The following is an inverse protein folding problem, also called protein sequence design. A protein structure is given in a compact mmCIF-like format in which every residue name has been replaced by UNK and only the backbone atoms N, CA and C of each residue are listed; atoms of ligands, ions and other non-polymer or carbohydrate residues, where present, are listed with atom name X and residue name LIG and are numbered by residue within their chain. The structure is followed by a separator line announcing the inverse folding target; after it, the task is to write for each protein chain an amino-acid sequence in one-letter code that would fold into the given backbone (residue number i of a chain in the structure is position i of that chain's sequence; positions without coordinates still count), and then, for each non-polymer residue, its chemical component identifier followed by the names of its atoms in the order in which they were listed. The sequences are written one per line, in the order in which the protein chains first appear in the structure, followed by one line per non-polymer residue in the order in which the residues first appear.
data_IF_112405955864
#
_entry.id   IF_112405955864
#
_cell.length_a   1.000
_cell.length_b   1.000
_cell.length_c   1.000
_cell.angle_alpha   90.00
_cell.angle_beta   90.00
_cell.angle_gamma   90.00
#
_symmetry.space_group_name_H-M   'P 1'
#
loop_
_entity.id
_entity.type
_entity.pdbx_description
1 polymer ?
#
# COMPACT_ATOMS: atom_id res chain seq x y z
N UNK A 1 -0.57 12.11 -14.31
CA UNK A 1 0.66 11.32 -14.13
C UNK A 1 0.74 9.65 -13.50
N UNK A 2 1.22 8.65 -14.01
CA UNK A 2 0.75 7.18 -13.90
C UNK A 2 1.13 7.00 -12.04
N UNK A 3 0.11 5.87 -11.91
CA UNK A 3 0.37 5.72 -10.35
C UNK A 3 0.99 4.14 -10.37
N UNK A 4 1.43 3.26 -9.55
CA UNK A 4 1.91 1.81 -9.42
C UNK A 4 1.20 0.96 -8.57
N UNK A 5 0.52 0.32 -9.45
CA UNK A 5 -0.12 -0.73 -8.47
C UNK A 5 0.43 -2.02 -8.34
N UNK A 6 0.45 -2.57 -7.11
CA UNK A 6 0.71 -3.51 -6.36
C UNK A 6 -0.17 -4.32 -5.86
N UNK A 7 -0.24 -5.63 -6.04
CA UNK A 7 -1.21 -6.34 -5.46
C UNK A 7 -0.09 -7.89 -5.00
N UNK A 8 -1.21 -8.47 -4.20
CA UNK A 8 -0.56 -9.62 -3.37
C UNK A 8 -1.98 -10.18 -3.21
N UNK A 9 -1.57 -11.77 -2.68
CA UNK A 9 -2.52 -12.01 -1.68
C UNK A 9 -1.80 -12.67 -0.28
N UNK A 10 -2.22 -12.48 0.37
CA UNK A 10 -1.95 -13.00 2.27
C UNK A 10 -2.57 -14.06 2.50
N UNK A 11 -1.77 -14.94 3.06
CA UNK A 11 -2.54 -16.35 3.99
C UNK A 11 -3.45 -15.35 5.18
N UNK A 12 -4.68 -16.06 4.93
CA UNK A 12 -5.65 -16.24 5.83
C UNK A 12 -5.09 -15.80 7.53
N UNK A 13 -4.26 -16.60 7.64
CA UNK A 13 -4.43 -16.29 9.20
C UNK A 13 -3.38 -15.06 9.60
N UNK A 14 -2.36 -14.27 8.40
CA UNK A 14 -1.71 -12.94 8.38
C UNK A 14 -2.52 -12.01 8.09
N UNK A 15 -3.63 -12.20 7.33
CA UNK A 15 -4.08 -10.85 6.40
C UNK A 15 -4.72 -9.59 7.87
N UNK A 16 -5.14 -10.11 9.33
CA UNK A 16 -4.67 -9.05 10.47
C UNK A 16 -3.80 -8.27 10.41
N UNK A 17 -2.89 -9.26 10.54
CA UNK A 17 -1.14 -8.98 11.03
C UNK A 17 -0.68 -7.43 9.81
N UNK A 18 -1.21 -8.28 8.62
CA UNK A 18 -0.71 -6.98 7.49
C UNK A 18 -1.12 -6.27 7.54
N UNK A 19 -2.29 -5.98 7.96
CA UNK A 19 -3.01 -4.42 7.60
C UNK A 19 -2.34 -4.13 8.96
N UNK A 20 -2.11 -4.65 9.96
CA UNK A 20 -1.74 -3.74 11.11
C UNK A 20 -0.54 -2.89 10.63
N UNK A 21 0.41 -3.93 10.01
CA UNK A 21 1.77 -3.13 9.58
C UNK A 21 1.22 -2.42 8.65
N UNK A 22 0.11 -2.26 7.85
CA UNK A 22 -0.06 -1.47 6.48
C UNK A 22 -0.03 0.20 7.61
N UNK A 23 -1.66 -0.10 8.52
CA UNK A 23 -1.47 0.93 9.38
C UNK A 23 -0.51 1.45 10.04
N UNK A 24 0.14 1.08 10.46
CA UNK A 24 1.44 1.50 10.55
C UNK A 24 2.24 2.61 9.74
N UNK A 25 1.97 2.01 8.48
CA UNK A 25 2.57 3.02 7.59
C UNK A 25 1.80 4.59 7.15
N UNK A 26 0.59 4.77 7.17
CA UNK A 26 0.12 5.21 7.01
C UNK A 26 -0.37 6.59 8.62
N UNK A 27 0.12 5.82 9.57
CA UNK A 27 0.49 6.64 10.75
C UNK A 27 1.71 7.37 10.91
N UNK A 28 2.78 6.68 10.08
CA UNK A 28 3.55 7.19 10.38
C UNK A 28 3.75 8.54 8.95
N UNK A 29 2.68 8.27 7.75
CA UNK A 29 2.82 9.32 6.76
C UNK A 29 1.79 10.81 7.42
N UNK A 30 0.84 10.42 8.12
CA UNK A 30 0.39 11.05 8.77
C UNK A 30 1.12 12.27 10.02
N UNK A 31 1.97 11.67 10.65
CA UNK A 31 2.69 12.97 11.38
C UNK A 31 3.63 13.38 10.21
N UNK A 32 4.69 12.74 9.14
CA UNK A 32 5.23 13.07 8.36
C UNK A 32 4.70 14.27 7.62
N UNK A 33 3.95 13.96 7.30
CA UNK A 33 2.74 14.64 6.42
C UNK A 33 3.39 15.12 5.09
N UNK A 34 4.62 14.01 4.22
CA UNK A 34 5.22 14.35 3.41
C UNK A 34 4.81 15.10 1.98
N UNK A 35 4.93 15.95 1.68
CA UNK A 35 4.31 16.77 0.16
C UNK A 35 4.65 15.58 -1.13
N UNK A 36 3.67 15.44 -1.87
CA UNK A 36 3.27 15.19 -3.15
C UNK A 36 3.59 12.93 -2.71
N UNK A 37 3.21 12.83 -1.67
CA UNK A 37 3.14 11.18 -2.05
C UNK A 37 1.75 11.21 -1.65
N UNK A 38 1.07 10.22 -2.32
CA UNK A 38 -0.55 9.51 -2.70
C UNK A 38 -0.44 8.18 -2.18
N UNK A 39 -1.05 7.44 -1.57
CA UNK A 39 -1.45 6.12 -1.56
C UNK A 39 -2.16 5.99 -1.05
N UNK A 40 -2.69 4.80 -1.36
CA UNK A 40 -3.91 4.08 -0.94
C UNK A 40 -3.98 2.54 -0.87
N UNK A 41 -4.52 1.76 0.05
CA UNK A 41 -4.34 0.66 0.25
C UNK A 41 -5.76 0.18 0.31
N UNK A 42 -6.21 -1.28 -0.62
CA UNK A 42 -7.28 -1.91 -0.39
C UNK A 42 -6.81 -3.37 -0.11
N UNK A 43 -7.80 -3.52 0.83
CA UNK A 43 -8.26 -4.96 1.33
C UNK A 43 -9.54 -5.83 0.69
N UNK A 44 -9.24 -6.80 -0.12
CA UNK A 44 -10.30 -7.65 -0.70
C UNK A 44 -10.60 -8.93 0.34
N UNK A 45 -11.81 -9.10 -0.30
CA UNK A 45 -12.24 -10.18 1.12
C UNK A 45 -12.06 -11.57 0.64
N UNK A 46 -11.29 -11.62 -0.51
CA UNK A 46 -10.46 -12.75 -0.88
C UNK A 46 -8.46 -12.84 0.09
N UNK A 47 -8.56 -11.86 0.21
CA UNK A 47 -6.92 -12.18 0.86
C UNK A 47 -6.13 -11.11 0.28
N UNK A 48 -6.52 -10.28 -0.87
CA UNK A 48 -5.84 -9.48 -1.86
C UNK A 48 -5.39 -8.19 -0.69
N UNK A 49 -4.48 -7.58 -0.86
CA UNK A 49 -4.19 -6.52 -0.54
C UNK A 49 -3.53 -6.07 -2.12
N UNK A 50 -4.12 -4.58 -2.83
CA UNK A 50 -3.40 -3.58 -3.31
C UNK A 50 -3.43 -2.35 -2.99
N UNK A 51 -1.99 -2.06 -3.15
CA UNK A 51 -1.57 -0.94 -2.79
C UNK A 51 -1.81 -0.13 -4.40
N UNK A 52 -2.21 1.28 -4.12
CA UNK A 52 -1.87 2.34 -5.27
C UNK A 52 -1.11 3.55 -4.90
N UNK A 53 0.44 3.70 -5.11
CA UNK A 53 1.21 4.43 -4.91
C UNK A 53 1.75 5.52 -5.98
N UNK A 54 1.75 6.71 -5.66
CA UNK A 54 2.16 7.58 -6.24
C UNK A 54 3.20 8.43 -5.54
N UNK A 55 4.66 7.85 -5.70
CA UNK A 55 5.58 8.63 -4.51
C UNK A 55 6.92 8.23 -5.65
N UNK A 56 7.26 9.42 -6.43
CA UNK A 56 8.55 9.60 -6.93
C UNK A 56 9.57 9.70 -6.07
N UNK A 57 9.73 10.54 -5.32
CA UNK A 57 10.74 10.79 -4.18
C UNK A 57 11.04 9.63 -3.39
N UNK A 58 10.27 8.63 -3.14
CA UNK A 58 10.89 7.29 -2.87
C UNK A 58 10.68 7.53 -1.56
N UNK A 59 9.76 8.12 -0.85
CA UNK A 59 9.76 8.48 0.49
C UNK A 59 9.15 7.20 1.30
N UNK A 60 8.05 6.62 0.69
CA UNK A 60 7.51 5.63 1.39
C UNK A 60 8.13 4.08 1.39
N UNK A 61 9.39 4.06 0.96
CA UNK A 61 10.57 3.07 1.10
C UNK A 61 11.40 3.29 2.56
N UNK A 62 11.57 4.10 2.73
CA UNK A 62 12.50 5.23 3.47
C UNK A 62 12.00 5.36 4.98
N UNK A 63 10.34 4.81 5.30
CA UNK A 63 10.06 5.31 6.18
C UNK A 63 10.44 3.82 7.42
N UNK A 64 10.58 3.65 8.47
CA UNK A 64 10.55 2.93 9.20
C UNK A 64 9.35 2.20 9.78
N UNK A 65 8.20 2.55 9.57
CA UNK A 65 7.07 0.94 9.16
C UNK A 65 7.04 0.29 8.63
N UNK A 66 7.15 1.29 7.23
CA UNK A 66 7.45 0.52 5.97
C UNK A 66 8.45 -0.78 5.99
N UNK A 67 10.00 -0.35 6.74
CA UNK A 67 10.88 -1.37 7.01
C UNK A 67 10.02 -2.59 7.82
N UNK A 68 8.99 -2.05 8.56
CA UNK A 68 8.66 -2.99 9.33
C UNK A 68 7.91 -4.18 8.76
N UNK A 69 7.18 -2.99 8.03
CA UNK A 69 5.73 -3.70 7.12
C UNK A 69 6.67 -5.02 6.02
N UNK A 70 7.90 -4.74 5.64
CA UNK A 70 8.61 -5.28 4.32
C UNK A 70 9.17 -7.08 5.09
N UNK A 71 9.14 -6.36 6.60
CA UNK A 71 10.17 -7.24 7.56
C UNK A 71 8.72 -8.92 7.19
N UNK A 72 9.68 -9.94 7.35
CA UNK A 72 8.54 -10.95 7.52
C UNK A 72 6.98 -11.13 6.21
N UNK A 73 7.32 -10.28 4.92
CA UNK A 73 6.57 -10.19 3.79
C UNK A 73 6.62 -11.52 3.34
N UNK A 74 7.45 -12.09 3.01
CA UNK A 74 7.68 -13.53 2.52
C UNK A 74 6.79 -14.57 2.75
N UNK A 75 6.59 -14.35 4.22
CA UNK A 75 5.99 -15.46 5.03
C UNK A 75 4.67 -15.25 5.10
N UNK A 76 4.15 -13.96 5.10
CA UNK A 76 2.63 -13.54 5.10
C UNK A 76 1.75 -13.64 3.67
N UNK A 77 2.72 -13.36 2.62
CA UNK A 77 2.14 -13.97 1.69
C UNK A 77 2.02 -15.06 0.79
N UNK A 78 0.99 -15.47 -0.27
CA UNK A 78 0.60 -16.61 -0.59
C UNK A 78 1.66 -16.35 -2.38
N UNK A 79 1.60 -15.68 -2.72
CA UNK A 79 2.47 -15.04 -3.65
C UNK A 79 3.10 -14.00 -4.32
N UNK A 80 3.75 -13.85 -5.29
CA UNK A 80 4.69 -12.80 -5.38
C UNK A 80 4.11 -11.78 -5.44
N UNK A 81 4.55 -10.78 -5.56
CA UNK A 81 3.54 -9.12 -5.91
C UNK A 81 3.85 -8.78 -6.97
N UNK A 82 2.62 -8.41 -7.78
CA UNK A 82 2.33 -8.25 -8.88
C UNK A 82 2.76 -6.71 -8.99
N UNK A 83 3.31 -6.00 -9.65
CA UNK A 83 3.34 -4.83 -9.96
C UNK A 83 3.15 -4.34 -11.51
N UNK A 84 2.10 -3.44 -11.45
CA UNK A 84 1.64 -2.47 -13.04
C UNK A 84 1.66 -0.91 -12.25
N UNK A 85 1.85 -0.21 -13.56
CA UNK A 85 1.31 0.85 -13.81
C UNK A 85 -0.14 1.44 -13.89
N UNK A 86 -0.56 1.85 -13.01
CA UNK A 86 -2.00 2.17 -13.15
C UNK A 86 -1.92 3.81 -13.91
N UNK A 87 -3.73 3.99 -14.37
CA UNK A 87 -3.72 5.40 -14.82
C UNK A 87 -5.55 5.46 -14.29
N UNK A 88 -5.43 6.49 -13.60
CA UNK A 88 -7.02 7.03 -12.79
C UNK A 88 -7.79 7.09 -13.56
N UNK A 89 -8.65 6.58 -14.32
CA UNK A 89 -9.64 6.64 -15.36
C UNK A 89 -10.67 8.03 -14.76
N UNK A 90 -10.96 7.49 -13.45
CA UNK A 90 -12.64 8.32 -13.27
C UNK A 90 -12.02 8.14 -11.72
N UNK A 91 -13.10 9.37 -11.14
CA UNK A 91 -13.28 9.31 -9.56
C UNK A 91 -14.30 9.97 -9.29
N UNK A 92 -15.47 9.54 -9.32
CA UNK A 92 -16.92 10.30 -8.78
C UNK A 92 -16.80 10.27 -7.43
N UNK A 93 -16.32 10.95 -6.44
CA UNK A 93 -16.83 11.19 -4.70
C UNK A 93 -16.07 9.73 -4.27
N UNK A 94 -15.10 8.70 -5.11
CA UNK A 94 -14.82 7.50 -4.15
C UNK A 94 -13.52 8.32 -3.19
N UNK A 95 -13.00 9.31 -3.81
CA UNK A 95 -11.61 9.59 -3.44
C UNK A 95 -11.61 10.95 -3.13
N UNK A 96 -11.19 12.16 -2.10
CA UNK A 96 -11.31 12.96 -2.58
C UNK A 96 -10.67 13.97 -3.25
N UNK A 97 -11.35 15.05 -3.90
CA UNK A 97 -10.56 15.76 -4.97
C UNK A 97 -9.60 16.85 -4.06
N UNK A 98 -8.46 16.36 -4.74
CA UNK A 98 -7.68 17.92 -4.34
C UNK A 98 -8.10 19.67 -4.66
#
# INVERSE_FOLDING_TARGET
MSQRLIRYRVKPEKADENQRLIEGVFGELHAKAPEHVRYLVLRLSDGTFCHLVDDSAKIVPNLDAFAAFRRGGVERRVDEPEQLEATIVGNYRMLREP
#
